data_IF_076695581864
#
_entry.id   IF_076695581864
#
_cell.length_a   1.000
_cell.length_b   1.000
_cell.length_c   1.000
_cell.angle_alpha   90.00
_cell.angle_beta   90.00
_cell.angle_gamma   90.00
#
_symmetry.space_group_name_H-M   'P 1'
#
loop_
_entity.id
_entity.type
_entity.pdbx_description
1 polymer ?
#
# COMPACT_ATOMS: atom_id res chain seq x y z
N UNK A 1 -1.43 -17.10 -14.67
CA UNK A 1 -0.63 -15.91 -13.52
C UNK A 1 0.14 -14.70 -13.89
N UNK A 2 0.29 -13.86 -13.40
CA UNK A 2 1.11 -12.85 -13.73
C UNK A 2 2.26 -13.10 -13.62
N UNK A 3 3.56 -12.31 -14.58
CA UNK A 3 4.61 -11.95 -13.93
C UNK A 3 5.02 -11.37 -12.55
N UNK A 4 5.74 -11.76 -11.92
CA UNK A 4 6.42 -10.07 -11.18
C UNK A 4 6.59 -9.28 -11.21
N UNK A 5 6.13 -8.06 -11.26
CA UNK A 5 6.90 -6.63 -11.20
C UNK A 5 8.01 -6.75 -10.92
N UNK A 6 8.81 -6.25 -11.72
CA UNK A 6 9.99 -5.59 -11.16
C UNK A 6 10.42 -4.75 -10.03
N UNK A 7 10.42 -5.19 -8.97
CA UNK A 7 10.07 -3.85 -7.98
C UNK A 7 11.55 -2.77 -8.11
N UNK A 8 11.37 -1.84 -7.88
CA UNK A 8 12.24 -0.18 -7.51
C UNK A 8 12.75 -0.75 -6.58
N UNK A 9 14.13 0.06 -6.81
CA UNK A 9 14.91 -0.27 -5.42
C UNK A 9 14.71 0.45 -4.31
N UNK A 10 14.86 -0.46 -3.32
CA UNK A 10 14.29 0.84 -1.86
C UNK A 10 14.97 1.86 -1.50
N UNK A 11 14.32 2.38 -0.95
CA UNK A 11 15.34 4.03 -0.72
C UNK A 11 16.20 4.94 -1.53
N UNK A 12 14.85 4.87 -2.61
CA UNK A 12 15.30 5.85 -3.37
C UNK A 12 16.05 7.48 -3.59
N UNK A 13 17.44 7.59 -3.90
CA UNK A 13 17.95 8.15 -3.35
C UNK A 13 17.40 9.87 -3.64
N UNK A 14 17.63 10.91 -2.16
CA UNK A 14 16.84 12.24 -2.68
C UNK A 14 17.65 12.59 -4.29
N UNK A 15 16.74 13.51 -4.65
CA UNK A 15 17.44 14.24 -6.01
C UNK A 15 18.97 15.21 -5.10
N UNK A 16 19.89 14.81 -6.14
CA UNK A 16 21.26 15.68 -5.65
C UNK A 16 20.66 17.48 -5.24
N UNK A 17 21.16 17.43 -3.85
CA UNK A 17 21.06 18.61 -3.33
C UNK A 17 20.21 18.86 -2.00
N UNK A 18 19.63 17.84 -2.43
CA UNK A 18 18.30 17.67 -0.99
C UNK A 18 19.38 17.96 0.45
N UNK A 19 18.77 18.75 0.80
CA UNK A 19 19.47 18.83 2.90
C UNK A 19 19.28 17.29 3.32
N UNK A 20 20.35 17.40 4.05
CA UNK A 20 20.56 16.31 4.87
C UNK A 20 19.02 16.31 6.14
N UNK A 21 19.19 17.50 6.90
CA UNK A 21 18.27 17.90 7.88
C UNK A 21 17.00 17.23 7.25
N UNK A 22 15.53 16.61 7.90
CA UNK A 22 14.71 16.54 7.89
C UNK A 22 13.66 17.62 7.15
N UNK A 23 13.72 18.48 8.41
CA UNK A 23 12.89 20.07 8.38
C UNK A 23 13.50 20.87 7.37
N UNK A 24 14.82 21.07 6.61
CA UNK A 24 14.55 21.47 5.80
C UNK A 24 14.44 20.88 4.34
N UNK A 25 14.34 19.52 4.40
CA UNK A 25 14.02 18.54 3.54
C UNK A 25 12.66 19.14 2.61
N UNK A 26 12.21 19.29 0.83
CA UNK A 26 11.22 19.31 -0.07
C UNK A 26 10.07 18.41 0.63
N UNK A 27 8.61 19.06 0.23
CA UNK A 27 7.67 18.11 0.33
C UNK A 27 8.11 16.92 -0.71
N UNK A 28 7.34 15.61 -0.43
CA UNK A 28 7.44 14.89 -0.99
C UNK A 28 6.82 14.85 -2.51
N UNK A 29 7.79 14.15 -3.41
CA UNK A 29 7.12 14.55 -4.93
C UNK A 29 6.41 13.01 -5.24
N UNK A 30 5.64 13.16 -6.41
CA UNK A 30 4.97 11.96 -6.67
C UNK A 30 6.46 11.33 -7.70
N UNK A 31 6.64 9.75 -7.79
CA UNK A 31 8.09 9.20 -8.11
C UNK A 31 7.77 8.40 -9.08
N UNK A 32 7.18 8.57 -10.19
CA UNK A 32 6.87 7.80 -11.27
C UNK A 32 7.52 6.85 -11.79
N UNK A 33 6.86 4.98 -11.91
CA UNK A 33 7.88 4.22 -12.55
C UNK A 33 8.74 3.85 -11.17
N UNK A 34 8.64 4.77 -10.00
CA UNK A 34 9.51 4.28 -8.91
C UNK A 34 9.35 3.78 -7.89
N UNK A 35 7.94 3.57 -7.93
CA UNK A 35 7.15 3.16 -6.73
C UNK A 35 6.66 1.33 -6.89
N UNK A 36 6.58 0.68 -5.63
CA UNK A 36 6.12 -0.98 -5.98
C UNK A 36 4.34 -0.81 -6.09
N UNK A 37 4.58 -2.04 -5.99
CA UNK A 37 2.62 -2.05 -6.51
C UNK A 37 2.13 -1.98 -4.98
N UNK A 38 1.04 -1.12 -4.75
CA UNK A 38 -0.03 -0.83 -3.43
C UNK A 38 -1.43 -1.55 -3.10
N UNK A 39 -0.75 -2.56 -2.54
CA UNK A 39 -2.24 -3.16 -1.80
C UNK A 39 -2.54 -2.27 -0.01
N UNK A 40 -3.82 -1.29 -0.21
CA UNK A 40 -4.60 -0.94 0.69
C UNK A 40 -5.75 -1.22 1.28
N UNK A 41 -5.84 -1.04 2.21
CA UNK A 41 -6.67 -2.16 3.37
C UNK A 41 -7.07 -0.97 4.06
N UNK A 42 -8.96 -0.44 4.26
CA UNK A 42 -9.03 0.79 4.79
C UNK A 42 -10.42 0.44 5.36
N UNK A 43 -10.70 0.48 7.06
CA UNK A 43 -12.05 0.20 7.49
C UNK A 43 -12.68 2.10 7.38
N UNK A 44 -13.87 2.37 6.48
CA UNK A 44 -14.55 3.38 6.41
C UNK A 44 -14.91 3.93 7.80
N UNK A 45 -15.52 3.67 8.66
CA UNK A 45 -15.78 4.27 10.16
C UNK A 45 -14.50 4.81 10.88
N UNK A 46 -13.25 4.90 10.41
CA UNK A 46 -11.89 5.14 11.11
C UNK A 46 -12.09 6.62 10.79
N UNK A 47 -12.44 6.93 12.18
CA UNK A 47 -12.62 8.68 11.71
C UNK A 47 -11.18 9.08 12.03
N UNK A 48 -9.98 8.43 12.27
CA UNK A 48 -8.66 9.44 12.44
C UNK A 48 -8.20 9.37 10.84
N UNK A 49 -8.36 8.33 10.13
CA UNK A 49 -7.66 8.57 8.46
C UNK A 49 -8.45 8.49 7.64
N UNK A 50 -9.85 7.91 7.46
CA UNK A 50 -10.35 7.81 6.58
C UNK A 50 -10.64 8.59 5.23
N UNK A 51 -10.37 10.08 5.19
CA UNK A 51 -10.41 10.70 4.03
C UNK A 51 -8.99 10.59 3.48
N UNK A 52 -7.98 10.67 4.23
CA UNK A 52 -6.40 10.58 3.78
C UNK A 52 -6.08 9.41 3.12
N UNK A 53 -6.70 8.29 3.05
CA UNK A 53 -6.35 7.29 2.34
C UNK A 53 -7.05 7.67 0.63
N UNK A 54 -8.25 8.04 1.11
CA UNK A 54 -8.91 8.07 -0.17
C UNK A 54 -8.39 9.03 -1.40
N UNK A 55 -7.67 10.22 -1.00
CA UNK A 55 -7.03 11.30 -1.31
C UNK A 55 -5.50 10.15 -2.37
N UNK A 56 -5.03 9.81 -1.11
CA UNK A 56 -3.83 9.15 -1.51
C UNK A 56 -4.05 8.04 -2.58
N UNK A 57 -4.96 7.57 -2.47
CA UNK A 57 -5.84 6.51 -3.60
C UNK A 57 -5.46 6.91 -5.00
N UNK A 58 -6.31 8.72 -4.78
CA UNK A 58 -6.57 9.32 -6.05
C UNK A 58 -5.47 9.76 -6.62
N UNK A 59 -4.50 10.24 -5.76
CA UNK A 59 -2.90 10.44 -5.89
C UNK A 59 -2.40 9.52 -6.50
N UNK A 60 -2.01 8.15 -6.56
CA UNK A 60 -1.83 7.14 -6.94
C UNK A 60 -2.35 7.07 -8.67
N UNK A 61 -3.78 6.91 -8.66
CA UNK A 61 -4.45 6.26 -10.10
C UNK A 61 -4.41 7.67 -10.60
N UNK A 62 -4.41 9.00 -10.15
CA UNK A 62 -3.36 10.50 -11.27
C UNK A 62 -2.03 10.22 -11.35
N UNK A 63 -1.07 9.53 -10.88
CA UNK A 63 0.23 9.29 -11.28
C UNK A 63 0.27 8.07 -11.81
N UNK A 64 -0.46 7.69 -12.57
CA UNK A 64 -0.62 6.23 -13.22
C UNK A 64 -0.49 4.86 -13.12
N UNK A 65 -0.47 4.99 -11.57
CA UNK A 65 0.07 3.47 -10.74
C UNK A 65 -1.53 2.92 -11.14
N UNK A 66 -1.32 1.46 -10.93
CA UNK A 66 -3.00 0.80 -10.59
C UNK A 66 -2.87 -0.01 -8.89
N UNK A 67 -3.49 1.19 -8.04
CA UNK A 67 -3.30 0.20 -6.99
C UNK A 67 -4.68 -0.49 -6.34
N UNK A 68 -4.64 -1.13 -5.41
CA UNK A 68 -5.49 -2.20 -5.43
C UNK A 68 -5.59 -1.85 -3.87
N UNK A 69 -7.36 -1.29 -3.63
CA UNK A 69 -7.77 -0.61 -2.57
C UNK A 69 -9.40 -1.62 -1.87
N UNK A 70 -9.10 -1.84 -1.04
CA UNK A 70 -10.25 -2.56 -0.02
C UNK A 70 -10.60 -1.85 0.61
N UNK A 71 -11.92 -1.19 0.98
CA UNK A 71 -12.41 -0.56 2.02
C UNK A 71 -13.90 -1.11 2.41
N UNK A 72 -13.18 -1.38 3.93
CA UNK A 72 -14.54 -2.37 4.66
C UNK A 72 -15.43 -1.23 5.07
N UNK A 73 -16.59 -1.71 5.63
CA UNK A 73 -17.87 -0.83 5.61
C UNK A 73 -17.68 -0.83 7.31
N UNK A 74 -17.09 -1.19 8.15
CA UNK A 74 -16.71 -1.58 9.63
C UNK A 74 -15.33 -1.89 10.45
N UNK A 75 -14.27 -1.31 11.23
CA UNK A 75 -13.21 -2.65 11.84
C UNK A 75 -12.42 -1.51 12.53
N UNK A 76 -12.62 0.16 12.21
CA UNK A 76 -12.39 1.56 13.22
C UNK A 76 -10.68 1.42 12.83
N UNK A 77 -10.15 2.13 13.27
CA UNK A 77 -8.84 2.39 13.66
C UNK A 77 -7.89 1.37 14.43
N UNK A 78 -6.91 0.88 13.57
CA UNK A 78 -6.48 -0.10 13.45
C UNK A 78 -6.56 -1.29 13.69
N UNK A 79 -7.39 -1.94 13.06
CA UNK A 79 -8.23 -3.09 13.19
C UNK A 79 -7.35 -4.23 13.27
N UNK A 80 -6.05 -4.01 12.65
CA UNK A 80 -5.10 -5.01 12.48
C UNK A 80 -5.29 -6.58 12.08
N UNK A 81 -5.06 -7.46 13.02
CA UNK A 81 -5.90 -8.89 12.73
C UNK A 81 -6.59 -9.58 13.40
N UNK A 82 -7.15 -8.63 14.82
CA UNK A 82 -8.05 -8.62 15.46
C UNK A 82 -9.21 -9.09 15.15
N UNK A 83 -9.97 -10.57 15.20
CA UNK A 83 -11.30 -10.77 14.86
C UNK A 83 -12.23 -10.03 15.94
N UNK A 84 -12.91 -9.12 14.80
CA UNK A 84 -14.07 -8.12 15.06
C UNK A 84 -15.80 -8.48 14.68
N UNK A 85 -15.40 -9.92 13.96
CA UNK A 85 -17.28 -10.16 13.17
C UNK A 85 -17.13 -9.33 12.67
N UNK A 86 -16.09 -8.17 11.70
CA UNK A 86 -16.45 -7.52 10.41
C UNK A 86 -15.82 -7.67 8.99
N UNK A 87 -16.53 -7.25 7.83
CA UNK A 87 -15.86 -8.07 6.87
C UNK A 87 -14.16 -7.58 6.94
N UNK A 88 -13.66 -6.57 7.45
CA UNK A 88 -12.61 -6.20 7.87
C UNK A 88 -11.23 -7.41 8.16
N UNK A 89 -11.99 -8.43 9.21
CA UNK A 89 -11.37 -9.48 9.15
C UNK A 89 -10.62 -10.60 8.14
N UNK A 90 -11.18 -10.16 7.19
CA UNK A 90 -10.84 -10.62 5.96
C UNK A 90 -10.00 -10.28 4.98
N UNK A 91 -9.11 -8.81 5.73
CA UNK A 91 -7.96 -8.32 4.81
C UNK A 91 -6.52 -9.33 4.20
N UNK A 92 -6.44 -9.90 5.35
CA UNK A 92 -5.18 -10.58 4.67
C UNK A 92 -5.27 -11.58 4.20
N UNK A 93 -6.59 -12.46 3.91
CA UNK A 93 -6.51 -13.34 2.80
C UNK A 93 -6.68 -12.31 1.65
N UNK A 94 -7.31 -11.29 1.47
CA UNK A 94 -7.30 -10.66 0.67
C UNK A 94 -5.91 -9.74 -0.07
N UNK A 95 -5.49 -9.64 0.41
CA UNK A 95 -3.64 -9.43 1.19
C UNK A 95 -3.24 -10.43 0.13
N UNK A 96 -3.06 -12.09 0.71
CA UNK A 96 -2.50 -12.76 0.18
C UNK A 96 -2.96 -13.45 -1.50
N UNK A 97 -4.47 -13.19 -1.71
CA UNK A 97 -4.83 -13.16 -2.88
C UNK A 97 -3.86 -12.57 -4.09
N UNK A 98 -3.95 -11.00 -2.91
CA UNK A 98 -3.10 -9.82 -4.24
C UNK A 98 -1.79 -10.42 -4.61
N UNK A 99 -1.24 -10.65 -3.76
CA UNK A 99 0.03 -10.82 -3.84
C UNK A 99 0.73 -12.03 -4.54
N UNK A 100 -0.15 -13.47 -4.20
CA UNK A 100 -0.14 -14.87 -5.13
C UNK A 100 -0.49 -14.25 -6.91
N UNK A 101 -1.18 -13.33 -6.37
CA UNK A 101 -1.54 -12.58 -8.62
C UNK A 101 -0.58 -12.37 -8.94
N UNK A 102 0.06 -11.59 -7.85
CA UNK A 102 1.42 -10.44 -8.67
C UNK A 102 2.46 -11.91 -8.76
N UNK A 103 2.74 -12.94 -8.51
CA UNK A 103 3.26 -14.16 -9.04
C UNK A 103 4.57 -13.61 -7.48
N UNK A 104 4.44 -13.29 -6.51
CA UNK A 104 5.02 -13.33 -5.69
C UNK A 104 4.85 -14.70 -5.01
N UNK A 105 5.42 -15.23 -5.03
CA UNK A 105 5.13 -17.04 -4.41
C UNK A 105 6.10 -16.76 -3.15
N UNK A 106 5.82 -17.05 -2.04
CA UNK A 106 6.85 -17.69 -0.94
C UNK A 106 7.79 -18.70 -1.46
N UNK A 107 8.75 -18.23 -1.70
CA UNK A 107 9.83 -20.08 -1.52
C UNK A 107 9.01 -21.04 -0.93
N UNK A 108 8.15 -21.98 -1.26
CA UNK A 108 7.74 -23.17 -0.51
C UNK A 108 8.79 -23.91 0.19
N UNK A 109 8.88 -23.52 1.90
CA UNK A 109 9.41 -24.71 1.95
C UNK A 109 9.98 -25.77 1.70
N UNK A 110 11.06 -26.16 1.30
CA UNK A 110 11.65 -27.37 0.22
C UNK A 110 11.07 -28.75 1.55
N UNK A 111 10.26 -29.84 1.54
CA UNK A 111 10.20 -30.84 2.22
C UNK A 111 11.13 -31.44 2.07
#
# INVERSE_FOLDING_TARGET
MLTPPTLPPAHLPYPPGTPKEPWLQPAPTPAPGALPPFFIAMAQDDRLVGTGVRGFYAALMAAGYSPELHLYASGGHSFGMKTQGTTSDTWAESFHAWITALGFKQPGKAR
#
